data_IF_790091945313
#
_entry.id   IF_790091945313
#
_cell.length_a   1.000
_cell.length_b   1.000
_cell.length_c   1.000
_cell.angle_alpha   90.00
_cell.angle_beta   90.00
_cell.angle_gamma   90.00
#
_symmetry.space_group_name_H-M   'P 1'
#
loop_
_entity.id
_entity.type
_entity.pdbx_description
1 polymer ?
#
# COMPACT_ATOMS: atom_id res chain seq x y z
N UNK A 1 1.22 20.11 6.78
CA UNK A 1 1.62 19.67 5.02
C UNK A 1 0.68 18.64 5.15
N UNK A 2 -0.15 18.35 3.91
CA UNK A 2 -1.24 17.45 4.14
C UNK A 2 -0.63 16.39 3.61
N UNK A 3 -0.95 15.12 4.51
CA UNK A 3 -0.36 13.75 4.15
C UNK A 3 -1.22 13.20 3.13
N UNK A 4 -0.94 13.07 1.69
CA UNK A 4 -1.68 12.61 0.76
C UNK A 4 -1.54 11.21 0.22
N UNK A 5 -2.55 10.91 -0.37
CA UNK A 5 -2.76 9.54 -0.51
C UNK A 5 -2.30 9.20 -1.52
N UNK A 6 -1.50 7.65 -1.82
CA UNK A 6 -0.83 7.04 -2.86
C UNK A 6 -1.73 6.77 -3.84
N UNK A 7 -1.53 6.84 -5.07
CA UNK A 7 -2.63 5.97 -6.67
C UNK A 7 -2.06 4.68 -6.09
N UNK A 8 -2.42 3.78 -6.00
CA UNK A 8 -2.73 2.58 -6.13
C UNK A 8 -2.80 1.63 -7.13
N UNK A 9 -2.75 1.00 -7.83
CA UNK A 9 -3.56 -0.06 -9.22
C UNK A 9 -2.86 -1.30 -9.07
N UNK A 10 -3.95 -2.18 -8.86
CA UNK A 10 -3.57 -3.68 -8.02
C UNK A 10 -3.78 -4.31 -9.57
N UNK A 11 -2.78 -5.01 -10.07
CA UNK A 11 -2.20 -5.82 -11.21
C UNK A 11 -2.76 -7.26 -10.91
N UNK A 12 -3.41 -7.56 -12.13
CA UNK A 12 -3.91 -9.37 -12.03
C UNK A 12 -2.71 -10.55 -12.34
N UNK A 13 -1.43 -9.61 -12.71
CA UNK A 13 -0.03 -10.68 -12.69
C UNK A 13 0.70 -10.22 -12.28
N UNK A 14 1.03 -10.69 -11.58
CA UNK A 14 2.70 -10.82 -11.02
C UNK A 14 3.40 -10.37 -11.28
N UNK A 15 3.66 -10.71 -12.69
CA UNK A 15 5.12 -9.91 -13.50
C UNK A 15 4.57 -8.27 -13.87
N UNK A 16 3.63 -8.15 -13.52
CA UNK A 16 3.03 -6.47 -13.66
C UNK A 16 3.40 -5.81 -12.63
N UNK A 17 4.08 -5.87 -11.24
CA UNK A 17 3.79 -5.09 -10.09
C UNK A 17 5.12 -4.83 -10.10
N UNK A 18 5.07 -3.64 -9.18
CA UNK A 18 6.49 -3.21 -8.72
C UNK A 18 6.49 -3.74 -7.52
N UNK A 19 5.51 -4.39 -6.66
CA UNK A 19 5.80 -4.50 -5.58
C UNK A 19 4.73 -5.54 -4.90
N UNK A 20 5.04 -6.60 -4.11
CA UNK A 20 4.02 -7.75 -3.89
C UNK A 20 3.69 -7.61 -2.56
N UNK A 21 2.67 -7.94 -2.34
CA UNK A 21 2.04 -7.47 -1.11
C UNK A 21 1.02 -8.52 -0.30
N UNK A 22 1.35 -8.69 0.59
CA UNK A 22 0.87 -9.52 1.61
C UNK A 22 -0.27 -9.31 3.08
N UNK A 23 -1.38 -9.24 2.80
CA UNK A 23 -2.63 -8.88 3.61
C UNK A 23 -2.48 -9.80 5.19
N UNK A 24 -1.99 -9.64 5.81
CA UNK A 24 -1.92 -9.95 7.21
C UNK A 24 -3.40 -10.37 8.00
N UNK A 25 -3.22 -11.63 8.85
CA UNK A 25 -4.38 -10.87 9.71
C UNK A 25 -4.32 -10.10 10.94
N UNK A 26 -3.04 -9.66 11.18
CA UNK A 26 -3.06 -9.16 12.85
C UNK A 26 -1.79 -7.78 12.37
N UNK A 27 -2.29 -6.26 12.61
CA UNK A 27 -1.41 -5.21 12.85
C UNK A 27 -0.12 -5.38 13.18
N UNK A 28 0.33 -6.06 14.54
CA UNK A 28 1.26 -6.41 14.87
C UNK A 28 2.52 -7.05 13.56
N UNK A 29 1.84 -7.53 12.54
CA UNK A 29 2.51 -8.52 11.89
C UNK A 29 2.97 -7.33 10.77
N UNK A 30 2.42 -6.74 10.60
CA UNK A 30 2.16 -5.60 9.29
C UNK A 30 3.64 -4.51 9.07
N UNK A 31 4.24 -4.62 7.85
CA UNK A 31 5.72 -3.75 7.42
C UNK A 31 5.02 -2.31 7.76
N UNK A 32 3.92 -2.20 7.34
CA UNK A 32 3.03 -0.72 6.83
C UNK A 32 1.34 -1.16 7.37
N UNK A 33 0.84 0.12 8.16
CA UNK A 33 -0.48 0.08 8.23
C UNK A 33 -1.60 0.99 7.35
N UNK A 34 -1.95 0.09 6.33
CA UNK A 34 -2.99 1.10 4.83
C UNK A 34 -4.26 1.44 5.70
N UNK A 35 -4.53 2.76 5.22
CA UNK A 35 -5.67 3.54 5.65
C UNK A 35 -6.65 3.43 3.76
N UNK A 36 -7.81 3.11 3.83
CA UNK A 36 -7.98 2.97 2.52
C UNK A 36 -8.93 4.57 2.12
N UNK A 37 -8.36 5.08 1.41
CA UNK A 37 -9.11 6.50 1.29
C UNK A 37 -9.71 6.15 -0.21
N UNK A 38 -10.77 6.69 0.11
CA UNK A 38 -12.11 7.11 -0.98
C UNK A 38 -12.12 7.76 -2.05
N UNK A 39 -11.35 8.82 -1.59
CA UNK A 39 -11.24 9.98 -2.61
C UNK A 39 -9.77 10.23 -2.54
N UNK A 40 -9.39 10.89 -4.08
CA UNK A 40 -7.95 11.51 -4.06
C UNK A 40 -7.88 12.71 -3.73
N UNK A 41 -6.65 12.69 -2.61
CA UNK A 41 -6.25 14.35 -2.04
C UNK A 41 -4.66 14.33 -2.99
N UNK A 42 -4.65 15.86 -2.98
CA UNK A 42 -3.76 16.17 -4.01
C UNK A 42 -2.22 15.24 -3.78
N UNK A 43 -1.96 13.84 -4.48
CA UNK A 43 -0.94 13.00 -3.89
C UNK A 43 0.54 13.49 -4.44
N UNK A 44 1.57 13.06 -3.04
CA UNK A 44 2.54 13.01 -2.62
C UNK A 44 3.05 12.33 -0.93
N UNK A 45 2.86 11.58 -0.95
CA UNK A 45 2.57 10.36 0.21
C UNK A 45 2.92 9.04 0.14
N UNK A 46 3.94 8.46 1.18
CA UNK A 46 4.57 7.54 1.41
C UNK A 46 4.24 6.70 2.89
N UNK A 47 2.90 7.39 3.43
CA UNK A 47 2.86 7.08 4.65
C UNK A 47 1.63 6.32 5.29
N UNK A 48 1.81 5.26 4.09
CA UNK A 48 0.23 3.66 4.60
C UNK A 48 -1.46 4.41 3.96
N UNK A 49 -1.46 5.99 3.20
CA UNK A 49 -2.31 6.18 2.91
C UNK A 49 -2.83 5.57 1.22
N UNK A 50 -3.62 4.61 1.23
CA UNK A 50 -3.84 4.13 -0.24
C UNK A 50 -5.30 4.53 -0.70
N UNK A 51 -5.18 5.03 -2.02
CA UNK A 51 -6.30 5.30 -2.66
C UNK A 51 -6.51 4.25 -3.87
N UNK A 52 -7.23 3.64 -4.11
CA UNK A 52 -7.33 2.36 -5.43
C UNK A 52 -7.98 3.10 -6.76
N UNK A 53 -7.19 3.36 -7.07
CA UNK A 53 -7.48 3.68 -9.25
C UNK A 53 -8.13 2.47 -9.63
N UNK A 54 -8.45 2.78 -10.50
CA UNK A 54 -9.18 1.66 -11.85
C UNK A 54 -8.16 1.59 -13.23
N UNK A 55 -7.68 2.96 -13.35
CA UNK A 55 -6.82 2.42 -14.66
C UNK A 55 -5.44 2.81 -14.08
N UNK A 56 -4.35 1.83 -14.49
CA UNK A 56 -2.87 1.88 -14.18
C UNK A 56 -2.32 3.45 -14.57
N UNK A 57 -2.79 3.47 -15.62
CA UNK A 57 -1.71 4.89 -15.90
C UNK A 57 -2.21 6.19 -15.31
N UNK A 58 -3.00 5.60 -13.94
CA UNK A 58 -3.28 6.84 -13.07
C UNK A 58 -2.33 6.56 -12.03
N UNK A 59 -1.98 5.28 -11.79
CA UNK A 59 -1.42 4.67 -10.75
C UNK A 59 -0.03 5.64 -10.32
N UNK A 60 0.58 5.65 -9.20
CA UNK A 60 2.10 5.76 -8.26
C UNK A 60 2.48 5.13 -8.66
N UNK A 61 1.95 3.53 -8.14
CA UNK A 61 2.65 2.59 -7.79
C UNK A 61 1.53 1.39 -8.38
N UNK A 62 2.32 0.11 -8.63
CA UNK A 62 1.51 -1.20 -9.34
C UNK A 62 1.78 -2.04 -7.99
N UNK A 63 0.53 -2.54 -7.43
CA UNK A 63 0.59 -3.74 -6.89
C UNK A 63 0.31 -5.10 -7.27
N UNK A 64 0.88 -6.29 -6.90
CA UNK A 64 0.12 -7.69 -6.36
C UNK A 64 -0.22 -8.21 -5.59
N UNK A 65 -1.38 -8.41 -5.07
CA UNK A 65 -1.90 -9.10 -3.88
C UNK A 65 -1.47 -11.01 -3.79
N UNK A 66 -0.34 -11.02 -3.12
CA UNK A 66 -0.01 -12.53 -3.24
C UNK A 66 -0.91 -13.39 -1.82
N UNK A 67 -0.98 -14.95 -1.92
CA UNK A 67 -1.75 -15.62 -0.74
C UNK A 67 -0.78 -15.85 0.48
N UNK A 68 0.65 -16.28 -0.18
CA UNK A 68 1.30 -16.49 0.64
C UNK A 68 2.61 -15.59 1.15
N UNK A 69 2.65 -15.33 2.06
CA UNK A 69 3.89 -14.01 3.25
C UNK A 69 5.40 -14.54 2.70
N UNK A 70 5.58 -15.86 2.62
CA UNK A 70 6.73 -15.93 2.09
C UNK A 70 7.22 -14.96 0.44
N UNK A 71 6.00 -15.08 -0.50
CA UNK A 71 6.10 -14.39 -1.97
C UNK A 71 6.24 -12.98 -1.40
N UNK A 72 5.92 -12.41 -0.57
CA UNK A 72 5.74 -10.85 -0.27
C UNK A 72 6.78 -10.12 -0.32
N UNK A 73 6.73 -9.02 -0.73
CA UNK A 73 7.89 -7.98 -0.62
C UNK A 73 7.62 -6.83 0.88
N UNK A 74 5.71 -6.69 0.19
CA UNK A 74 5.86 -6.02 1.67
C UNK A 74 4.42 -6.13 2.33
N UNK A 75 4.31 -6.15 3.53
CA UNK A 75 3.30 -6.83 4.56
C UNK A 75 2.45 -5.68 5.00
N UNK A 76 1.05 -5.92 4.46
CA UNK A 76 -0.04 -4.53 4.78
C UNK A 76 -0.95 -5.43 5.59
N UNK A 77 -1.49 -4.61 6.30
CA UNK A 77 -2.48 -4.79 7.54
C UNK A 77 -3.72 -3.07 7.01
N UNK A 78 -4.71 -3.44 6.79
CA UNK A 78 -5.98 -2.64 6.69
C UNK A 78 -6.60 -2.11 7.65
N UNK A 79 -6.71 -0.44 7.78
CA UNK A 79 -7.20 -0.31 9.67
C UNK A 79 -8.22 0.80 9.12
N UNK A 80 -8.95 1.25 10.05
CA UNK A 80 -10.30 1.81 9.76
C UNK A 80 -10.11 3.66 9.79
N UNK A 81 -8.99 3.53 10.60
CA UNK A 81 -9.07 4.90 11.20
C UNK A 81 -7.64 5.55 10.34
N UNK A 82 -7.84 6.42 9.60
CA UNK A 82 -6.47 7.47 8.99
C UNK A 82 -5.20 7.49 9.93
N UNK A 83 -5.76 8.13 11.25
CA UNK A 83 -4.40 7.98 12.58
C UNK A 83 -3.92 7.00 12.63
N UNK A 84 -4.21 5.43 12.55
CA UNK A 84 -3.37 4.52 12.57
C UNK A 84 -2.54 4.12 11.32
N UNK A 85 -2.54 4.66 10.31
CA UNK A 85 -2.16 4.28 9.19
C UNK A 85 -0.48 5.19 9.14
N UNK A 86 0.61 4.25 8.42
CA UNK A 86 1.94 4.29 8.98
C UNK A 86 2.67 3.08 8.86
N UNK A 87 4.48 3.50 8.28
CA UNK A 87 5.17 2.69 8.38
C UNK A 87 5.49 2.00 10.03
N UNK A 88 5.08 0.69 10.17
CA UNK A 88 5.86 0.28 11.56
C UNK A 88 7.54 -0.60 10.92
N UNK A 89 7.67 -0.52 9.50
CA UNK A 89 8.92 -1.23 9.06
C UNK A 89 9.66 -0.03 8.48
N UNK A 90 9.99 1.10 8.85
CA UNK A 90 10.80 1.69 8.03
C UNK A 90 11.97 1.60 6.89
N UNK A 91 12.80 0.41 7.35
CA UNK A 91 13.65 -0.43 6.27
C UNK A 91 12.90 -0.19 4.68
N UNK A 92 11.66 -0.71 4.85
CA UNK A 92 11.09 -0.94 3.76
C UNK A 92 10.48 0.06 2.81
N UNK A 93 10.26 1.31 3.61
CA UNK A 93 9.91 2.72 2.86
C UNK A 93 9.84 2.79 1.17
N UNK A 94 11.38 2.54 0.92
CA UNK A 94 11.32 2.62 -0.39
C UNK A 94 11.14 1.77 -1.28
N UNK A 95 9.99 0.50 -0.98
CA UNK A 95 9.51 -0.09 -1.65
C UNK A 95 8.48 0.66 -2.50
N UNK A 96 8.09 1.88 -1.90
CA UNK A 96 6.73 2.27 -2.42
C UNK A 96 7.18 4.08 -2.59
N UNK A 97 8.26 4.54 -2.88
CA UNK A 97 8.77 5.21 -3.90
C UNK A 97 9.30 5.70 -4.95
#
# INVERSE_FOLDING_TARGET
>A
MDGTAQKIFSVEYESRADVKVFVVDYESRADLLVFKEDYVSQANGNEGHWHFVEYESRADKKIFFVDYESRADLKVFFVEYESRAGWRNKSKQHLMY
#
